data_IF_809236608916
#
_entry.id   IF_809236608916
#
_cell.length_a   1.000
_cell.length_b   1.000
_cell.length_c   1.000
_cell.angle_alpha   90.00
_cell.angle_beta   90.00
_cell.angle_gamma   90.00
#
_symmetry.space_group_name_H-M   'P 1'
#
loop_
_entity.id
_entity.type
_entity.pdbx_description
1 polymer ?
#
# COMPACT_ATOMS: atom_id res chain seq x y z
N UNK A 1 17.28 -10.54 24.70
CA UNK A 1 16.36 -9.30 24.86
C UNK A 1 15.89 -8.68 24.42
N UNK A 2 14.65 -8.55 24.13
CA UNK A 2 13.56 -7.65 23.26
C UNK A 2 13.86 -6.12 23.53
N UNK A 3 14.64 -5.11 23.67
CA UNK A 3 14.70 -4.05 24.40
C UNK A 3 13.24 -3.37 23.42
N UNK A 4 11.94 -3.51 23.39
CA UNK A 4 10.93 -2.85 22.94
C UNK A 4 11.09 -1.29 23.89
N UNK A 5 11.02 -0.20 23.62
CA UNK A 5 11.16 1.01 24.57
C UNK A 5 9.47 1.24 23.77
N UNK A 6 8.82 1.51 24.80
CA UNK A 6 7.81 2.30 24.67
C UNK A 6 7.45 3.37 24.73
N UNK A 7 7.34 4.52 23.53
CA UNK A 7 7.41 5.92 24.09
C UNK A 7 5.56 6.33 23.99
N UNK A 8 5.91 7.37 25.34
CA UNK A 8 4.40 7.77 25.31
C UNK A 8 4.32 9.73 25.03
N UNK A 9 4.04 10.38 24.43
CA UNK A 9 3.96 11.55 24.45
C UNK A 9 2.53 12.23 24.06
N UNK A 10 2.04 13.35 25.07
CA UNK A 10 1.07 14.04 24.64
C UNK A 10 1.18 14.99 22.98
N UNK A 11 0.33 14.44 22.60
CA UNK A 11 -0.08 15.36 21.32
C UNK A 11 -1.02 15.99 21.27
N UNK A 12 -0.83 17.69 20.74
CA UNK A 12 -1.88 18.73 20.91
C UNK A 12 -3.09 18.47 20.27
N UNK A 13 -2.35 17.77 18.89
CA UNK A 13 -3.51 17.70 17.72
C UNK A 13 -3.25 15.96 17.53
N UNK A 14 -4.28 15.00 17.36
CA UNK A 14 -4.56 14.04 17.15
C UNK A 14 -5.45 13.33 16.70
N UNK A 15 -5.43 12.15 16.36
CA UNK A 15 -6.36 11.12 15.80
C UNK A 15 -7.71 10.89 16.48
N UNK A 16 -8.70 11.07 16.62
CA UNK A 16 -9.93 10.89 17.68
C UNK A 16 -10.01 11.32 18.55
N UNK A 17 -9.33 12.78 18.85
CA UNK A 17 -9.56 13.39 19.87
C UNK A 17 -10.67 14.61 19.87
N UNK A 18 -11.25 15.53 20.65
CA UNK A 18 -12.48 16.19 20.62
C UNK A 18 -12.41 16.96 19.31
N UNK A 19 -13.71 17.95 19.55
CA UNK A 19 -13.98 18.48 17.77
C UNK A 19 -12.68 19.53 17.15
N UNK A 20 -12.47 20.27 18.17
CA UNK A 20 -11.50 21.29 17.55
C UNK A 20 -9.69 21.08 17.74
N UNK A 21 -9.67 19.83 18.42
CA UNK A 21 -8.51 19.27 18.78
C UNK A 21 -8.10 17.97 17.97
N UNK A 22 -8.92 18.12 16.78
CA UNK A 22 -9.39 16.58 16.12
C UNK A 22 -8.26 17.00 14.77
N UNK A 23 -7.24 15.75 14.08
CA UNK A 23 -6.77 16.41 13.07
C UNK A 23 -7.31 16.57 12.09
N UNK A 24 -8.66 16.18 12.02
CA UNK A 24 -8.72 16.21 10.34
C UNK A 24 -9.87 17.65 10.28
N UNK A 25 -10.47 18.22 11.02
CA UNK A 25 -10.60 19.64 11.62
C UNK A 25 -9.97 20.57 11.26
N UNK A 26 -8.04 20.29 11.65
CA UNK A 26 -7.69 21.57 11.86
C UNK A 26 -7.14 21.23 10.44
N UNK A 27 -6.39 20.19 9.74
CA UNK A 27 -5.91 20.01 8.15
C UNK A 27 -6.98 20.66 7.48
N UNK A 28 -8.32 20.09 7.18
CA UNK A 28 -9.32 20.40 6.50
C UNK A 28 -9.67 22.46 6.51
N UNK A 29 -9.48 22.84 7.71
CA UNK A 29 -9.23 24.31 7.99
C UNK A 29 -8.32 25.19 7.18
N UNK A 30 -6.98 24.36 6.65
CA UNK A 30 -5.77 24.36 6.05
C UNK A 30 -6.15 24.56 4.93
N UNK A 31 -6.82 24.00 4.31
CA UNK A 31 -7.58 23.24 2.76
C UNK A 31 -8.25 22.16 2.81
N UNK A 32 -9.47 22.80 2.66
CA UNK A 32 -10.73 22.24 2.49
C UNK A 32 -11.25 21.83 1.63
N UNK A 33 -10.65 21.76 0.33
CA UNK A 33 -11.19 20.85 -1.04
C UNK A 33 -9.63 20.10 -1.60
N UNK A 34 -9.79 19.08 -0.68
CA UNK A 34 -8.34 18.18 -0.87
C UNK A 34 -9.03 16.83 -0.07
N UNK A 35 -8.59 15.80 -0.31
CA UNK A 35 -8.70 14.36 0.53
C UNK A 35 -7.50 14.27 1.34
N UNK A 36 -6.98 13.62 2.50
CA UNK A 36 -6.15 12.91 2.65
C UNK A 36 -5.88 11.69 2.71
N UNK A 37 -4.69 11.01 2.83
CA UNK A 37 -4.11 9.87 2.34
C UNK A 37 -4.27 9.57 4.20
N UNK A 38 -3.72 8.38 4.45
CA UNK A 38 -3.45 7.58 5.09
C UNK A 38 -2.86 8.52 6.33
N UNK A 39 -2.59 8.36 7.46
CA UNK A 39 -2.05 9.53 8.76
C UNK A 39 -1.10 8.51 9.04
N UNK A 40 0.07 9.18 8.97
CA UNK A 40 0.70 8.39 10.15
C UNK A 40 2.33 9.18 10.37
N UNK A 41 2.72 8.28 11.29
CA UNK A 41 4.08 8.91 12.45
C UNK A 41 5.23 8.56 12.02
N UNK A 42 6.25 9.95 11.84
CA UNK A 42 7.39 9.74 12.03
C UNK A 42 8.43 9.64 13.33
N UNK A 43 9.33 8.65 13.82
CA UNK A 43 9.82 8.78 15.42
C UNK A 43 11.00 9.07 14.36
N UNK A 44 11.59 10.24 14.79
CA UNK A 44 13.56 10.42 14.97
C UNK A 44 13.63 11.71 15.52
N UNK A 45 15.18 10.89 16.29
CA UNK A 45 15.53 12.26 17.21
C UNK A 45 14.62 12.37 18.29
N UNK A 46 14.79 11.82 19.14
CA UNK A 46 12.75 12.14 19.94
C UNK A 46 12.13 12.80 19.62
N UNK A 47 11.85 12.81 18.47
CA UNK A 47 10.74 13.96 17.88
C UNK A 47 9.69 12.59 16.87
N UNK A 48 8.30 12.84 17.36
CA UNK A 48 7.29 12.24 16.47
C UNK A 48 6.81 13.35 15.71
N UNK A 49 6.52 13.38 14.59
CA UNK A 49 5.72 13.60 13.82
C UNK A 49 4.62 13.16 12.97
N UNK A 50 3.47 14.20 12.99
CA UNK A 50 2.65 13.34 12.39
C UNK A 50 2.12 13.55 10.85
N UNK A 51 2.30 12.67 9.97
CA UNK A 51 2.12 13.29 8.53
C UNK A 51 0.70 12.58 7.80
N UNK A 52 0.37 13.72 7.42
CA UNK A 52 -1.11 13.12 6.35
C UNK A 52 -1.07 13.73 5.13
N UNK A 53 -0.55 12.72 4.17
CA UNK A 53 -0.25 13.20 2.30
C UNK A 53 -1.89 13.65 2.10
N UNK A 54 -1.71 14.77 1.18
CA UNK A 54 -3.02 15.72 0.46
C UNK A 54 -2.49 15.04 -1.04
N UNK A 55 -4.04 14.90 -1.03
CA UNK A 55 -4.70 14.46 -2.57
C UNK A 55 -5.74 15.65 -3.07
N UNK A 56 -5.16 16.84 -4.07
CA UNK A 56 -6.03 17.71 -4.64
C UNK A 56 -6.60 16.76 -6.22
N UNK A 57 -7.37 18.00 -6.53
CA UNK A 57 -8.01 17.71 -7.55
C UNK A 57 -7.70 18.73 -8.93
N UNK A 58 -7.21 18.55 -10.10
CA UNK A 58 -7.72 18.64 -11.22
C UNK A 58 -8.81 18.80 -12.18
N UNK A 59 -9.22 19.55 -12.63
CA UNK A 59 -10.34 19.80 -13.60
C UNK A 59 -10.09 19.76 -14.85
N UNK A 60 -10.04 18.10 -15.06
CA UNK A 60 -10.44 17.85 -17.03
C UNK A 60 -11.34 17.54 -17.16
N UNK A 61 -12.51 18.60 -17.68
CA UNK A 61 -13.51 18.32 -18.07
C UNK A 61 -13.89 16.64 -19.06
N UNK A 62 -14.47 15.60 -18.51
CA UNK A 62 -15.11 15.92 -17.68
C UNK A 62 -15.11 15.66 -15.73
N UNK A 63 -14.15 15.38 -16.24
CA UNK A 63 -13.73 14.53 -14.56
C UNK A 63 -13.09 15.37 -13.92
N UNK A 64 -12.65 15.13 -12.55
CA UNK A 64 -11.58 15.32 -11.87
C UNK A 64 -10.31 14.59 -11.50
N UNK A 65 -8.86 15.00 -12.03
CA UNK A 65 -7.90 14.19 -11.96
C UNK A 65 -7.39 14.08 -10.34
N UNK A 66 -7.33 13.42 -9.12
CA UNK A 66 -6.92 13.57 -8.32
C UNK A 66 -4.72 13.62 -8.61
N UNK A 67 -4.21 14.28 -8.06
CA UNK A 67 -3.01 14.50 -7.82
C UNK A 67 -2.04 14.41 -6.61
N UNK A 68 -1.19 14.24 -6.35
CA UNK A 68 -0.28 14.23 -4.99
C UNK A 68 0.10 15.73 -5.14
N UNK A 69 -0.18 16.37 -3.66
CA UNK A 69 0.30 17.56 -4.04
C UNK A 69 0.79 18.05 -2.31
N UNK A 70 1.64 17.31 -2.11
CA UNK A 70 2.52 17.19 -1.15
C UNK A 70 1.64 16.40 0.48
N UNK A 71 2.35 17.28 1.59
CA UNK A 71 1.98 16.76 2.96
C UNK A 71 1.60 17.54 3.75
N UNK A 72 0.82 17.57 5.00
CA UNK A 72 0.82 18.37 6.21
C UNK A 72 1.72 17.17 7.11
N UNK A 73 2.62 18.42 7.94
CA UNK A 73 3.44 17.61 9.00
C UNK A 73 3.16 18.69 10.15
N UNK A 74 3.07 17.85 11.06
CA UNK A 74 2.32 18.03 12.54
C UNK A 74 3.60 17.95 13.25
N UNK A 75 4.16 19.08 14.07
CA UNK A 75 4.72 18.57 15.67
C UNK A 75 3.57 18.05 16.51
N UNK A 76 4.83 18.04 17.48
CA UNK A 76 4.31 17.32 18.99
C UNK A 76 3.53 18.71 19.58
N UNK A 77 3.71 20.14 18.87
CA UNK A 77 3.23 21.53 19.41
C UNK A 77 2.09 21.41 18.71
N UNK A 78 1.49 21.08 17.93
CA UNK A 78 0.40 21.25 17.08
C UNK A 78 0.43 22.07 15.71
N UNK A 79 1.86 22.87 15.50
CA UNK A 79 2.33 23.27 14.61
C UNK A 79 2.12 22.62 13.43
N UNK A 80 1.09 23.44 12.52
CA UNK A 80 0.98 22.35 10.96
C UNK A 80 1.93 23.12 10.12
N UNK A 81 2.90 22.19 9.16
CA UNK A 81 3.73 22.60 8.27
C UNK A 81 3.11 22.16 6.75
N UNK A 82 3.00 22.94 5.98
CA UNK A 82 3.13 22.22 4.59
C UNK A 82 4.31 22.17 3.81
N UNK A 83 4.14 20.97 2.87
CA UNK A 83 5.21 20.70 2.32
C UNK A 83 4.78 20.35 1.00
N UNK A 84 5.33 20.84 0.06
CA UNK A 84 4.75 20.73 -1.80
C UNK A 84 5.83 19.11 -1.96
N UNK A 85 4.86 18.90 -2.81
CA UNK A 85 6.10 17.52 -3.34
C UNK A 85 7.77 17.51 -3.67
N UNK A 86 7.94 18.59 -4.19
CA UNK A 86 9.59 19.03 -4.31
C UNK A 86 10.02 19.19 -3.10
N UNK A 87 9.50 20.22 -1.99
CA UNK A 87 10.24 20.01 -0.96
C UNK A 87 10.05 19.00 0.33
N UNK A 88 9.07 17.74 0.27
CA UNK A 88 9.26 16.83 0.80
C UNK A 88 11.01 15.61 0.27
N UNK A 89 11.26 15.80 -0.68
CA UNK A 89 11.88 14.87 -1.54
C UNK A 89 13.71 15.50 -0.95
N UNK A 90 13.03 16.59 -0.30
CA UNK A 90 14.26 17.25 0.19
C UNK A 90 14.74 17.52 1.33
N UNK A 91 13.76 16.99 2.50
CA UNK A 91 13.26 17.22 3.75
C UNK A 91 14.12 15.69 4.45
N UNK A 92 15.03 15.58 5.42
CA UNK A 92 15.74 14.46 5.66
C UNK A 92 14.87 13.50 6.64
N UNK A 93 13.74 13.89 7.09
CA UNK A 93 12.60 12.83 7.65
C UNK A 93 11.81 12.23 6.75
N UNK A 94 12.04 12.42 5.10
CA UNK A 94 10.77 12.13 4.47
C UNK A 94 12.26 10.80 3.62
N UNK A 95 13.28 11.04 4.27
CA UNK A 95 14.43 10.26 3.57
C UNK A 95 14.34 8.51 3.79
N UNK A 96 13.92 7.58 3.33
CA UNK A 96 13.13 6.29 3.66
C UNK A 96 12.40 6.31 4.28
N UNK A 97 10.97 7.45 4.27
CA UNK A 97 10.10 7.32 4.68
C UNK A 97 8.74 7.03 3.26
N UNK A 98 7.97 7.51 3.49
CA UNK A 98 6.65 7.24 2.53
C UNK A 98 6.31 8.99 2.38
N UNK A 99 5.34 9.46 1.31
CA UNK A 99 4.72 10.03 1.33
C UNK A 99 3.64 10.16 0.65
N UNK A 100 3.90 9.56 -0.79
CA UNK A 100 3.14 9.71 -1.76
C UNK A 100 1.47 8.62 -0.81
N UNK A 101 0.51 9.11 -0.94
CA UNK A 101 -0.82 8.35 -0.76
C UNK A 101 -0.78 6.47 -1.84
N UNK A 102 -0.73 5.52 -0.39
CA UNK A 102 -1.09 4.31 -1.22
C UNK A 102 -2.48 4.38 -1.89
N UNK A 103 -3.32 4.80 -1.48
CA UNK A 103 -4.53 5.20 -2.13
C UNK A 103 -4.59 5.42 -3.53
N UNK A 104 -3.94 6.63 -3.65
CA UNK A 104 -3.67 6.97 -5.25
C UNK A 104 -2.53 6.10 -5.72
N UNK A 105 -1.87 5.67 -5.19
CA UNK A 105 -0.91 4.57 -5.94
C UNK A 105 -1.98 3.77 -6.77
N UNK A 106 -2.78 3.09 -5.65
CA UNK A 106 -3.48 2.30 -6.45
C UNK A 106 -4.75 2.38 -7.47
N UNK A 107 -5.33 3.66 -7.25
CA UNK A 107 -6.27 4.13 -7.98
C UNK A 107 -5.26 4.51 -9.59
N UNK A 108 -3.98 5.30 -9.55
CA UNK A 108 -3.83 5.15 -10.59
C UNK A 108 -2.93 3.96 -11.79
N UNK A 109 -2.60 2.92 -10.56
CA UNK A 109 -2.36 2.10 -11.26
C UNK A 109 -3.62 0.72 -12.01
N UNK A 110 -4.81 0.81 -11.26
CA UNK A 110 -6.20 0.60 -11.47
C UNK A 110 -6.46 1.50 -12.86
N UNK A 111 -5.60 2.42 -12.63
CA UNK A 111 -6.34 3.26 -14.05
C UNK A 111 -5.33 2.61 -15.56
N UNK A 112 -4.61 2.15 -15.49
CA UNK A 112 -3.84 1.68 -16.48
C UNK A 112 -4.32 0.91 -17.20
N UNK A 113 -5.77 -0.61 -16.75
CA UNK A 113 -7.02 -0.99 -17.41
C UNK A 113 -7.20 -0.14 -18.63
N UNK A 114 -6.86 1.21 -18.83
CA UNK A 114 -7.64 2.15 -19.99
C UNK A 114 -6.56 2.65 -20.69
N UNK A 115 -5.01 2.14 -20.58
CA UNK A 115 -4.22 2.69 -21.10
C UNK A 115 -4.71 2.50 -22.69
N UNK A 116 -5.06 1.63 -23.20
CA UNK A 116 -5.30 1.49 -24.44
C UNK A 116 -6.32 1.68 -24.98
N UNK A 117 -7.13 2.80 -24.63
CA UNK A 117 -8.35 3.51 -24.52
C UNK A 117 -9.78 2.71 -23.72
N UNK A 118 -11.16 3.91 -23.75
CA UNK A 118 -12.15 2.79 -23.21
C UNK A 118 -12.78 1.85 -24.12
N UNK A 119 -12.83 1.79 -25.38
CA UNK A 119 -13.45 0.90 -25.96
C UNK A 119 -12.66 -0.69 -25.58
N UNK A 120 -11.17 -0.04 -25.55
CA UNK A 120 -10.33 -1.71 -25.15
C UNK A 120 -10.77 -2.29 -23.71
N UNK A 121 -10.93 -1.17 -22.83
CA UNK A 121 -11.32 -1.70 -21.20
C UNK A 121 -12.68 -2.29 -21.52
N UNK A 122 -13.83 -1.58 -22.06
CA UNK A 122 -14.93 -2.47 -21.67
C UNK A 122 -15.78 -3.36 -23.10
N UNK A 123 -14.72 -3.61 -23.85
CA UNK A 123 -15.33 -4.73 -24.65
C UNK A 123 -14.25 -5.50 -25.45
N UNK A 124 -13.24 -5.48 -25.77
CA UNK A 124 -11.73 -5.56 -26.21
C UNK A 124 -11.09 -6.52 -24.88
N UNK A 125 -10.73 -6.65 -24.07
CA UNK A 125 -9.95 -6.79 -22.94
C UNK A 125 -8.98 -6.93 -23.21
N UNK A 126 -8.10 -6.17 -23.98
CA UNK A 126 -6.60 -6.86 -24.14
C UNK A 126 -5.47 -5.81 -23.61
N UNK A 127 -4.51 -6.76 -23.18
CA UNK A 127 -3.64 -6.45 -21.82
C UNK A 127 -4.39 -5.64 -20.67
N UNK A 128 -5.29 -6.57 -20.47
CA UNK A 128 -6.15 -5.46 -19.39
C UNK A 128 -5.73 -6.30 -17.73
N UNK A 129 -5.09 -5.13 -17.04
CA UNK A 129 -5.08 -5.66 -15.48
C UNK A 129 -6.22 -5.37 -14.79
N UNK A 130 -5.97 -6.42 -13.53
CA UNK A 130 -7.29 -6.26 -12.15
C UNK A 130 -6.13 -6.41 -11.30
N UNK A 131 -6.47 -5.27 -10.07
CA UNK A 131 -5.93 -5.76 -8.98
C UNK A 131 -7.13 -6.39 -8.15
N UNK A 132 -6.27 -7.85 -8.23
CA UNK A 132 -7.38 -8.74 -7.52
C UNK A 132 -6.78 -8.84 -5.82
N UNK A 133 -7.72 -8.25 -5.04
CA UNK A 133 -7.58 -8.87 -3.96
C UNK A 133 -8.06 -9.65 -3.34
N UNK A 134 -7.36 -10.20 -2.07
CA UNK A 134 -7.36 -11.36 -0.96
C UNK A 134 -9.26 -11.23 -0.61
N UNK A 135 -10.27 -11.88 -0.92
CA UNK A 135 -11.55 -11.50 -0.15
C UNK A 135 -11.40 -11.88 1.44
N UNK A 136 -11.80 -10.92 1.90
CA UNK A 136 -12.11 -11.06 3.53
C UNK A 136 -10.75 -10.63 4.49
N UNK A 137 -9.52 -9.73 3.92
CA UNK A 137 -8.81 -9.33 4.57
C UNK A 137 -8.80 -7.65 4.68
N UNK A 138 -8.38 -7.04 5.54
CA UNK A 138 -8.85 -5.48 6.00
C UNK A 138 -7.57 -4.97 5.48
N UNK A 139 -6.46 -5.70 5.53
CA UNK A 139 -5.33 -4.89 4.49
C UNK A 139 -4.95 -5.07 3.00
N UNK A 140 -5.31 -4.55 2.53
CA UNK A 140 -5.29 -4.50 0.43
C UNK A 140 -4.25 -3.95 -0.06
N UNK A 141 -4.00 -4.10 -1.01
CA UNK A 141 -3.22 -3.68 -1.93
C UNK A 141 -3.35 -1.82 -2.32
N UNK A 142 -2.19 -1.35 -2.02
CA UNK A 142 -0.61 -1.36 -2.21
C UNK A 142 0.14 -1.74 -0.84
N UNK A 143 1.02 -2.59 -1.27
CA UNK A 143 1.83 -3.02 0.35
C UNK A 143 2.75 -2.56 0.04
N UNK A 144 2.85 -1.68 1.09
CA UNK A 144 4.58 -0.73 1.35
C UNK A 144 5.66 -1.46 1.92
N UNK A 145 6.16 -1.69 1.07
CA UNK A 145 7.86 -2.66 1.24
C UNK A 145 9.26 -1.79 0.87
N UNK A 146 9.67 -2.17 1.63
CA UNK A 146 11.50 -1.69 1.51
C UNK A 146 11.82 -2.55 0.60
N UNK A 147 12.56 -1.43 -0.41
CA UNK A 147 13.87 -2.07 -1.35
C UNK A 147 14.75 -1.23 -1.44
N UNK A 148 15.75 -1.65 -1.95
CA UNK A 148 17.69 -0.85 -2.25
C UNK A 148 17.40 0.29 -2.71
N UNK A 149 16.01 0.62 -3.51
CA UNK A 149 16.04 2.10 -4.03
C UNK A 149 14.96 3.05 -2.59
N UNK A 150 14.43 2.13 -1.74
CA UNK A 150 13.56 2.89 -0.99
C UNK A 150 12.66 2.43 -0.62
N UNK A 151 11.62 2.82 -0.04
CA UNK A 151 9.91 2.39 0.16
C UNK A 151 9.21 2.74 -1.03
N UNK A 152 8.77 1.49 -1.49
CA UNK A 152 7.48 1.00 -2.75
C UNK A 152 6.53 0.80 -2.21
N UNK A 153 5.28 1.53 -2.81
CA UNK A 153 3.65 0.46 -2.80
C UNK A 153 4.13 -0.52 -4.06
N UNK A 154 3.89 -1.31 -3.70
CA UNK A 154 3.81 -2.89 -4.38
C UNK A 154 2.14 -2.86 -4.86
N UNK A 155 1.57 -3.53 -6.51
CA UNK A 155 1.01 -4.00 -6.67
C UNK A 155 1.24 -4.91 -7.54
N UNK A 156 0.67 -6.38 -7.05
CA UNK A 156 0.68 -7.36 -8.26
C UNK A 156 -1.11 -6.67 -8.93
N UNK A 157 -0.84 -6.95 -10.16
CA UNK A 157 -2.16 -7.44 -11.17
C UNK A 157 -2.58 -8.82 -12.00
N UNK A 158 -3.89 -9.69 -11.73
CA UNK A 158 -3.92 -10.51 -12.67
C UNK A 158 -4.78 -10.07 -14.01
N UNK A 159 -4.44 -10.71 -14.98
CA UNK A 159 -5.23 -10.18 -16.24
C UNK A 159 -6.78 -10.51 -16.27
N UNK A 160 -7.55 -9.43 -16.34
CA UNK A 160 -8.90 -9.38 -16.69
C UNK A 160 -9.19 -10.51 -17.10
N UNK A 161 -10.38 -11.20 -16.24
CA UNK A 161 -11.74 -12.07 -16.33
C UNK A 161 -11.23 -13.81 -15.44
N UNK A 162 -10.21 -13.26 -14.57
CA UNK A 162 -9.95 -14.57 -13.50
C UNK A 162 -9.01 -15.52 -14.10
N UNK A 163 -7.31 -15.24 -14.03
CA UNK A 163 -6.26 -16.22 -14.25
C UNK A 163 -5.83 -16.44 -13.21
N UNK A 164 -6.54 -15.96 -12.01
CA UNK A 164 -5.70 -16.17 -10.94
C UNK A 164 -4.06 -16.66 -10.53
N UNK A 165 -3.30 -15.64 -11.27
CA UNK A 165 -2.13 -15.70 -12.29
C UNK A 165 -1.97 -14.62 -12.31
N UNK A 166 0.00 -14.02 -11.77
CA UNK A 166 0.33 -12.79 -11.80
C UNK A 166 0.66 -12.27 -13.28
N UNK A 167 0.48 -11.05 -14.02
CA UNK A 167 0.24 -10.65 -14.87
C UNK A 167 1.28 -9.59 -14.98
N UNK A 168 1.16 -8.64 -14.16
CA UNK A 168 2.02 -7.23 -14.14
C UNK A 168 2.05 -6.38 -12.65
N UNK A 169 3.51 -6.37 -11.89
CA UNK A 169 3.98 -5.99 -10.62
C UNK A 169 4.57 -4.52 -11.00
N UNK A 170 3.53 -3.61 -10.52
CA UNK A 170 3.87 -2.27 -10.23
C UNK A 170 4.22 -1.72 -9.07
N UNK A 171 5.43 -1.15 -9.36
CA UNK A 171 6.29 -0.60 -8.04
C UNK A 171 6.26 0.93 -8.15
N UNK A 172 5.35 1.64 -7.41
CA UNK A 172 5.25 2.98 -6.98
C UNK A 172 6.38 3.66 -5.89
N UNK A 173 6.71 4.29 -6.62
CA UNK A 173 7.94 4.89 -5.25
C UNK A 173 6.94 5.56 -4.06
N UNK A 174 6.72 5.32 -3.13
CA UNK A 174 6.33 5.72 -1.66
C UNK A 174 6.65 7.09 -1.56
N UNK A 175 7.58 8.20 -2.23
CA UNK A 175 7.83 9.37 -1.85
C UNK A 175 7.36 10.43 -2.43
N UNK A 176 7.63 9.55 -4.17
CA UNK A 176 7.33 10.95 -5.16
C UNK A 176 6.22 10.23 -5.95
N UNK A 177 5.63 8.96 -5.66
CA UNK A 177 4.73 8.58 -6.63
C UNK A 177 5.21 8.27 -8.63
N UNK A 178 6.40 8.06 -8.34
CA UNK A 178 6.82 7.10 -9.81
C UNK A 178 6.36 6.00 -10.00
N UNK A 179 6.03 5.92 -11.16
CA UNK A 179 5.33 4.02 -11.26
C UNK A 179 6.40 3.48 -12.24
N UNK A 180 7.10 2.46 -11.59
CA UNK A 180 7.97 1.35 -12.52
C UNK A 180 7.02 -0.01 -12.77
N UNK A 181 7.14 -0.65 -13.37
CA UNK A 181 6.56 -1.90 -13.79
C UNK A 181 7.49 -3.17 -14.22
N UNK A 182 7.36 -3.93 -13.84
CA UNK A 182 7.79 -5.41 -14.22
C UNK A 182 6.60 -5.97 -14.56
N UNK A 183 6.98 -6.46 -16.00
CA UNK A 183 5.99 -7.20 -16.99
C UNK A 183 7.09 -8.64 -16.68
N UNK A 184 6.06 -9.51 -16.35
CA UNK A 184 6.51 -11.05 -16.36
C UNK A 184 6.38 -11.67 -17.65
N UNK A 185 6.95 -13.12 -17.49
CA UNK A 185 7.10 -13.26 -19.43
C UNK A 185 5.35 -14.25 -19.60
N UNK A 186 4.88 -14.09 -20.61
CA UNK A 186 3.40 -14.34 -21.16
C UNK A 186 3.38 -16.13 -20.91
N UNK A 187 4.50 -16.33 -20.87
CA UNK A 187 4.29 -18.02 -21.41
C UNK A 187 4.91 -18.47 -19.98
N UNK A 188 4.90 -17.79 -19.45
CA UNK A 188 4.95 -18.26 -17.60
C UNK A 188 4.02 -17.96 -16.63
N UNK A 189 2.69 -18.40 -16.33
CA UNK A 189 1.57 -18.37 -15.41
C UNK A 189 2.00 -18.74 -13.98
N UNK A 190 2.64 -17.15 -13.40
CA UNK A 190 3.05 -17.36 -11.86
C UNK A 190 1.74 -17.34 -11.26
N UNK A 191 1.86 -18.28 -10.14
CA UNK A 191 0.40 -18.12 -9.40
C UNK A 191 0.09 -16.81 -8.21
N UNK A 192 -1.52 -16.36 -8.38
CA UNK A 192 -1.28 -14.81 -8.02
C UNK A 192 -1.86 -14.88 -6.37
N UNK A 193 -1.65 -13.98 -6.07
CA UNK A 193 -1.99 -13.52 -4.69
C UNK A 193 -3.22 -13.88 -3.97
N UNK A 194 -4.70 -14.20 -4.55
CA UNK A 194 -5.60 -14.95 -4.07
C UNK A 194 -5.30 -16.29 -4.11
N UNK A 195 -4.95 -16.92 -5.19
CA UNK A 195 -4.46 -18.29 -5.25
C UNK A 195 -3.64 -18.91 -4.48
N UNK A 196 -2.41 -18.38 -3.93
CA UNK A 196 -1.70 -18.73 -3.17
C UNK A 196 -1.92 -19.40 -1.64
N UNK A 197 -3.22 -18.39 -1.49
CA UNK A 197 -3.61 -18.75 0.37
C UNK A 197 -4.72 -20.09 -0.21
N UNK A 198 -4.38 -20.84 -1.25
CA UNK A 198 -5.51 -22.23 -1.31
C UNK A 198 -4.20 -22.99 -0.57
N UNK A 199 -2.77 -23.25 -1.42
CA UNK A 199 -1.74 -23.45 -0.93
C UNK A 199 -1.63 -23.57 0.41
N UNK A 200 -1.82 -22.60 1.13
CA UNK A 200 -1.17 -22.29 2.15
C UNK A 200 -2.24 -23.15 3.18
N UNK A 201 -3.24 -22.93 2.96
CA UNK A 201 -4.58 -23.86 3.85
C UNK A 201 -4.43 -25.27 3.64
N UNK A 202 -3.99 -25.88 2.22
CA UNK A 202 -3.35 -27.20 1.76
C UNK A 202 -2.33 -27.85 2.52
N UNK A 203 -1.21 -26.88 2.90
CA UNK A 203 -0.39 -27.45 3.52
C UNK A 203 -0.72 -27.54 5.25
N UNK A 204 -1.18 -26.48 5.66
CA UNK A 204 -1.42 -26.69 6.98
C UNK A 204 -3.05 -27.19 7.19
N UNK A 205 -3.26 -28.33 6.74
CA UNK A 205 -4.17 -28.63 7.49
C UNK A 205 -5.31 -28.64 8.79
N UNK A 206 -4.26 -28.80 9.53
CA UNK A 206 -4.66 -28.72 10.70
C UNK A 206 -4.68 -27.49 11.82
N UNK A 207 -4.21 -26.17 10.83
CA UNK A 207 -4.77 -24.62 11.68
C UNK A 207 -6.11 -24.63 10.97
N UNK A 208 -7.30 -24.32 12.39
CA UNK A 208 -8.56 -23.82 12.38
C UNK A 208 -8.60 -22.65 11.54
N UNK A 209 -8.81 -22.50 10.42
CA UNK A 209 -9.02 -21.51 9.06
C UNK A 209 -10.44 -20.59 9.97
N UNK A 210 -11.41 -21.28 10.94
CA UNK A 210 -12.48 -20.63 11.02
C UNK A 210 -11.85 -19.38 12.30
N UNK A 211 -10.62 -19.71 13.24
CA UNK A 211 -10.49 -18.97 13.85
C UNK A 211 -8.80 -18.11 13.67
N UNK A 212 -8.39 -18.75 12.17
CA UNK A 212 -6.96 -17.99 12.13
C UNK A 212 -7.46 -17.34 10.52
N UNK A 213 -6.65 -16.11 10.00
CA UNK A 213 -6.73 -15.53 9.05
C UNK A 213 -5.23 -15.90 8.13
N UNK A 214 -5.56 -15.77 6.86
CA UNK A 214 -3.82 -15.44 6.23
C UNK A 214 -4.08 -14.23 5.60
N UNK A 215 -2.82 -12.98 6.09
CA UNK A 215 -2.91 -11.82 5.41
C UNK A 215 -1.85 -11.15 4.67
N UNK A 216 -1.76 -10.27 4.17
CA UNK A 216 -0.61 -9.81 3.06
C UNK A 216 -0.08 -10.55 2.59
N UNK A 217 -0.49 -11.27 1.25
CA UNK A 217 0.03 -11.89 0.35
C UNK A 217 1.22 -10.73 -0.43
N UNK A 218 2.47 -10.70 -0.13
CA UNK A 218 3.83 -9.72 -0.27
C UNK A 218 4.71 -10.23 -1.07
N UNK A 219 4.65 -9.59 -2.58
CA UNK A 219 5.79 -10.34 -3.55
C UNK A 219 7.38 -10.12 -2.97
N UNK A 220 7.68 -11.26 -3.06
CA UNK A 220 9.18 -10.93 -2.97
C UNK A 220 9.90 -11.60 -4.17
N UNK A 221 10.91 -11.05 -4.63
CA UNK A 221 11.98 -12.00 -5.58
C UNK A 221 13.18 -12.02 -4.55
N UNK A 222 13.19 -13.34 -4.63
CA UNK A 222 14.38 -14.48 -3.99
C UNK A 222 15.30 -15.38 -5.13
N UNK A 223 16.13 -15.08 -5.35
CA UNK A 223 17.11 -15.61 -6.66
C UNK A 223 16.51 -15.54 -7.82
N UNK A 224 16.18 -14.33 -7.92
CA UNK A 224 14.94 -14.35 -9.47
C UNK A 224 14.14 -14.90 -9.38
N UNK A 225 13.25 -15.36 -8.25
CA UNK A 225 12.20 -15.54 -8.70
C UNK A 225 10.83 -15.40 -7.54
N UNK A 226 10.43 -15.08 -8.09
CA UNK A 226 8.71 -14.80 -7.39
C UNK A 226 8.20 -15.26 -6.16
N UNK A 227 8.19 -14.95 -5.25
CA UNK A 227 7.53 -15.82 -3.77
C UNK A 227 6.59 -14.74 -3.17
N UNK A 228 5.43 -15.40 -2.45
CA UNK A 228 4.17 -14.77 -2.04
C UNK A 228 4.55 -14.93 -0.19
N UNK A 229 5.26 -13.66 0.24
CA UNK A 229 5.19 -13.94 1.80
C UNK A 229 3.78 -13.40 1.96
N UNK A 230 3.36 -14.56 3.01
CA UNK A 230 1.99 -14.97 3.57
C UNK A 230 2.22 -14.72 5.13
N UNK A 231 1.61 -13.83 6.04
CA UNK A 231 1.56 -14.21 7.35
C UNK A 231 0.39 -14.86 8.25
N UNK A 232 0.38 -15.23 8.95
CA UNK A 232 -1.16 -16.71 9.40
C UNK A 232 -0.81 -15.68 10.91
N UNK A 233 -2.21 -15.63 10.61
CA UNK A 233 -2.62 -15.01 12.47
C UNK A 233 -3.56 -15.22 13.02
N UNK A 234 -4.03 -15.15 14.06
CA UNK A 234 -5.76 -15.15 15.43
C UNK A 234 -6.04 -14.43 14.12
N UNK A 235 -7.79 -14.42 14.42
CA UNK A 235 -8.67 -13.56 13.72
C UNK A 235 -8.87 -12.25 14.68
N UNK A 236 -8.41 -12.38 15.81
CA UNK A 236 -7.97 -11.21 16.58
C UNK A 236 -6.69 -10.05 16.33
N UNK A 237 -5.97 -10.56 15.18
CA UNK A 237 -4.51 -10.05 14.82
C UNK A 237 -3.65 -9.93 16.19
N UNK A 238 -3.84 -10.36 17.79
CA UNK A 238 -2.86 -10.36 18.49
C UNK A 238 -1.55 -10.47 18.57
N UNK A 239 -1.06 -11.05 17.07
CA UNK A 239 -0.14 -11.82 16.83
C UNK A 239 0.20 -12.78 15.68
N UNK A 240 1.51 -12.70 14.97
CA UNK A 240 1.98 -13.41 13.67
C UNK A 240 2.20 -14.77 14.05
N UNK A 241 1.17 -16.16 14.06
CA UNK A 241 1.84 -17.03 14.41
C UNK A 241 2.37 -18.03 13.42
N UNK A 242 2.85 -17.36 12.21
CA UNK A 242 3.42 -17.99 11.14
C UNK A 242 3.60 -17.01 10.26
N UNK A 243 4.94 -17.03 9.35
CA UNK A 243 5.20 -16.33 8.12
C UNK A 243 6.04 -17.32 7.15
N UNK A 244 5.37 -17.57 5.65
CA UNK A 244 5.29 -18.35 4.88
C UNK A 244 6.12 -17.65 3.72
N UNK A 245 6.61 -18.43 2.99
CA UNK A 245 6.83 -18.24 1.33
C UNK A 245 6.06 -19.08 0.51
N UNK A 246 5.02 -18.66 -0.63
CA UNK A 246 4.77 -19.36 -1.36
C UNK A 246 5.44 -19.25 -2.79
N UNK A 247 6.23 -20.01 -3.28
CA UNK A 247 7.11 -19.92 -4.28
C UNK A 247 5.90 -19.48 -5.76
N UNK A 248 5.84 -18.81 -6.89
CA UNK A 248 4.52 -18.63 -8.17
C UNK A 248 4.66 -19.35 -9.11
N UNK A 249 5.67 -20.05 -9.45
CA UNK A 249 5.81 -21.01 -10.09
C UNK A 249 5.18 -22.16 -9.66
N UNK A 250 6.13 -23.20 -8.71
CA UNK A 250 5.66 -24.64 -8.02
C UNK A 250 5.12 -24.65 -7.54
N UNK A 251 4.63 -23.62 -6.61
CA UNK A 251 3.09 -23.63 -5.55
C UNK A 251 3.63 -24.08 -4.33
N UNK A 252 5.38 -24.21 -4.12
CA UNK A 252 5.78 -24.95 -2.35
C UNK A 252 5.98 -23.58 -1.81
N UNK A 253 5.55 -24.40 -0.71
CA UNK A 253 5.43 -23.60 0.44
C UNK A 253 6.29 -23.54 1.51
N UNK A 254 6.96 -22.92 2.06
CA UNK A 254 8.64 -22.99 2.88
C UNK A 254 8.05 -21.88 4.36
#
# INVERSE_FOLDING_TARGET
DRKTEMITKKLEIGEDIGIFDNIYWNLYNKRYFVNLGDIYYIYKKDHILTVAPIIAYKFKFPVMIPYYAGVFVLDEQGKISYYTPNQVEKIEEFQNNRAYPGELARLYVDSYKYYLGVINTWFLHKDQIEISDVYGLANRQPFLMPTEQGLKWIIATEPYGESYGVFKIFLVDALTGKIDMLELDEDQTLTGPVRVISYVKKKFPRIDWSTTGIVEPRPFIINGKLYWMLSITPRDYAGIAYTVFVNSENNEVI
#
